data_IF_888416123362
#
_entry.id   IF_888416123362
#
_cell.length_a   1.000
_cell.length_b   1.000
_cell.length_c   1.000
_cell.angle_alpha   90.00
_cell.angle_beta   90.00
_cell.angle_gamma   90.00
#
_symmetry.space_group_name_H-M   'P 1'
#
loop_
_entity.id
_entity.type
_entity.pdbx_description
1 polymer ?
#
# COMPACT_ATOMS: atom_id res chain seq x y z
N UNK A 1 -22.57 5.01 27.46
CA UNK A 1 -22.54 4.59 26.06
C UNK A 1 -21.61 3.71 25.88
N UNK A 2 -21.64 2.52 26.24
CA UNK A 2 -20.31 1.30 27.05
C UNK A 2 -19.96 0.51 25.75
N UNK A 3 -18.56 0.32 25.67
CA UNK A 3 -18.01 -0.55 24.60
C UNK A 3 -18.62 -1.85 24.86
N UNK A 4 -19.32 -2.26 23.62
CA UNK A 4 -20.53 -3.21 23.50
C UNK A 4 -19.53 -4.18 22.28
N UNK A 5 -19.50 -5.35 22.75
CA UNK A 5 -18.98 -6.78 22.14
C UNK A 5 -19.44 -6.69 20.97
N UNK A 6 -18.62 -7.65 19.99
CA UNK A 6 -19.65 -8.11 18.69
C UNK A 6 -20.97 -8.55 18.96
N UNK A 7 -21.49 -8.16 17.65
CA UNK A 7 -22.70 -8.55 17.27
C UNK A 7 -23.20 -8.64 16.09
N UNK A 8 -24.14 -9.41 16.06
CA UNK A 8 -24.30 -10.02 14.85
C UNK A 8 -24.82 -8.66 13.31
N UNK A 9 -25.44 -7.72 14.62
CA UNK A 9 -25.97 -6.36 13.61
C UNK A 9 -24.70 -5.51 13.26
N UNK A 10 -23.29 -5.95 14.05
CA UNK A 10 -22.13 -5.24 13.25
C UNK A 10 -21.58 -6.00 12.24
N UNK A 11 -22.15 -6.84 11.53
CA UNK A 11 -21.75 -7.44 10.55
C UNK A 11 -21.25 -6.62 9.24
N UNK A 12 -20.14 -6.67 8.31
CA UNK A 12 -20.35 -5.78 7.28
C UNK A 12 -19.83 -4.20 7.84
N UNK A 13 -19.27 -3.83 8.74
CA UNK A 13 -19.22 -2.46 9.60
C UNK A 13 -18.31 -2.12 8.45
N UNK A 14 -17.29 -2.74 8.60
CA UNK A 14 -15.63 -2.08 8.01
C UNK A 14 -15.85 -2.16 6.51
N UNK A 15 -16.38 -2.94 5.78
CA UNK A 15 -16.41 -3.21 4.70
C UNK A 15 -17.45 -1.46 3.61
N UNK A 16 -18.78 -1.37 4.68
CA UNK A 16 -19.62 -0.50 4.40
C UNK A 16 -18.87 0.97 4.41
N UNK A 17 -17.92 1.25 5.81
CA UNK A 17 -17.32 2.10 6.51
C UNK A 17 -16.22 2.92 5.37
N UNK A 18 -15.56 2.09 4.20
CA UNK A 18 -14.38 2.30 3.67
C UNK A 18 -15.30 2.69 2.47
N UNK A 19 -14.34 3.82 1.71
CA UNK A 19 -14.45 4.62 0.70
C UNK A 19 -14.17 3.80 -0.52
N UNK A 20 -15.72 3.44 -1.25
CA UNK A 20 -15.52 2.68 -2.60
C UNK A 20 -14.76 3.19 -3.43
N UNK A 21 -13.18 2.81 -3.63
CA UNK A 21 -12.47 3.09 -4.45
C UNK A 21 -12.59 2.37 -5.89
N UNK A 22 -12.78 3.06 -6.99
CA UNK A 22 -13.13 2.16 -8.01
C UNK A 22 -11.98 1.33 -8.59
N UNK A 23 -11.46 0.29 -9.37
CA UNK A 23 -10.21 -0.46 -10.01
C UNK A 23 -9.68 0.32 -10.97
N UNK A 24 -8.73 1.23 -10.36
CA UNK A 24 -7.57 1.72 -11.75
C UNK A 24 -7.60 0.82 -12.73
N UNK A 25 -7.93 1.54 -14.12
CA UNK A 25 -7.77 0.67 -15.32
C UNK A 25 -5.84 0.42 -15.31
N UNK A 26 -5.52 -1.13 -15.40
CA UNK A 26 -3.95 -1.19 -14.98
C UNK A 26 -3.67 -1.99 -16.15
N UNK A 27 -2.66 -1.77 -17.07
CA UNK A 27 -2.15 -2.29 -18.42
C UNK A 27 -1.83 -3.91 -18.19
N UNK A 28 -2.45 -4.57 -18.98
CA UNK A 28 -2.43 -6.14 -18.72
C UNK A 28 -1.11 -6.53 -18.64
N UNK A 29 -0.30 -7.09 -17.44
CA UNK A 29 0.76 -7.59 -17.34
C UNK A 29 0.91 -8.84 -17.98
N UNK A 30 2.26 -9.40 -19.06
CA UNK A 30 2.74 -9.90 -19.71
C UNK A 30 2.13 -11.79 -18.82
N UNK A 31 1.81 -12.09 -19.83
CA UNK A 31 2.20 -13.87 -18.52
C UNK A 31 2.96 -14.82 -18.97
N UNK A 32 3.47 -15.67 -18.26
CA UNK A 32 4.29 -16.98 -18.95
C UNK A 32 5.65 -16.19 -19.00
N UNK A 33 6.48 -16.84 -19.55
CA UNK A 33 7.83 -16.79 -20.33
C UNK A 33 8.34 -15.25 -19.86
N UNK A 34 7.62 -14.13 -20.23
CA UNK A 34 7.94 -12.51 -20.64
C UNK A 34 7.69 -12.16 -19.23
N UNK A 35 7.14 -12.72 -17.89
CA UNK A 35 6.56 -11.96 -16.82
C UNK A 35 8.07 -12.87 -16.15
N UNK A 36 8.09 -13.75 -16.17
CA UNK A 36 9.55 -14.24 -15.39
C UNK A 36 10.82 -13.68 -16.11
N UNK A 37 11.01 -13.53 -17.38
CA UNK A 37 12.18 -12.52 -17.88
C UNK A 37 12.53 -11.09 -17.14
N UNK A 38 11.29 -10.51 -17.48
CA UNK A 38 10.93 -9.52 -16.24
C UNK A 38 11.01 -9.18 -14.60
N UNK A 39 10.82 -10.13 -14.32
CA UNK A 39 11.12 -10.68 -12.97
C UNK A 39 12.81 -10.70 -12.41
N UNK A 40 13.18 -11.69 -13.38
CA UNK A 40 14.69 -11.83 -13.26
C UNK A 40 15.52 -10.97 -13.21
N UNK A 41 15.70 -9.75 -14.44
CA UNK A 41 16.49 -8.61 -14.71
C UNK A 41 15.92 -7.60 -13.72
N UNK A 42 14.41 -7.06 -12.60
CA UNK A 42 14.34 -6.51 -11.67
C UNK A 42 14.63 -7.24 -10.52
N UNK A 43 15.01 -8.50 -10.40
CA UNK A 43 15.57 -9.22 -8.82
C UNK A 43 17.31 -9.14 -8.85
N UNK A 44 17.64 -9.39 -10.16
CA UNK A 44 19.14 -9.64 -10.20
C UNK A 44 20.08 -9.25 -10.95
N UNK A 45 19.08 -8.91 -12.20
CA UNK A 45 20.44 -8.16 -12.76
C UNK A 45 20.45 -6.04 -12.87
N UNK A 46 19.48 -5.97 -12.14
CA UNK A 46 19.35 -3.88 -12.31
C UNK A 46 19.52 -3.75 -11.16
N UNK A 47 19.25 -4.84 -9.90
CA UNK A 47 19.82 -4.70 -8.28
C UNK A 47 21.18 -5.35 -7.92
N UNK A 48 21.78 -4.75 -7.95
CA UNK A 48 23.51 -4.51 -7.64
C UNK A 48 23.11 -4.93 -6.03
N UNK A 49 22.85 -5.59 -5.38
CA UNK A 49 23.02 -5.83 -4.08
C UNK A 49 24.63 -6.32 -3.65
N UNK A 50 25.32 -4.99 -3.06
CA UNK A 50 26.55 -5.40 -2.44
C UNK A 50 27.18 -6.52 -1.46
N UNK A 51 27.72 -7.55 -2.10
CA UNK A 51 28.24 -8.56 -1.24
C UNK A 51 27.73 -8.40 0.19
N UNK A 52 26.52 -8.92 0.73
CA UNK A 52 26.10 -8.87 2.16
C UNK A 52 24.72 -8.16 2.44
N UNK A 53 24.20 -7.63 1.05
CA UNK A 53 22.66 -6.67 1.02
C UNK A 53 21.27 -7.95 0.84
N UNK A 54 20.64 -8.00 2.05
CA UNK A 54 19.20 -9.24 2.02
C UNK A 54 18.88 -8.24 1.18
N UNK A 55 18.34 -8.79 -0.02
CA UNK A 55 16.88 -8.07 -0.69
C UNK A 55 16.15 -7.57 -0.13
N UNK A 56 15.98 -5.95 0.16
CA UNK A 56 14.89 -5.59 0.71
C UNK A 56 12.99 -5.76 -0.05
N UNK A 57 12.80 -6.62 -0.20
CA UNK A 57 11.41 -6.67 -1.12
C UNK A 57 10.25 -6.05 -0.35
N UNK A 58 9.86 -5.12 -1.42
CA UNK A 58 9.05 -4.19 -1.02
C UNK A 58 7.91 -4.57 -0.22
N UNK A 59 7.67 -5.41 -0.32
CA UNK A 59 6.16 -6.34 0.64
C UNK A 59 6.23 -5.60 1.64
N UNK A 60 7.81 -5.97 2.47
CA UNK A 60 8.27 -5.96 4.18
C UNK A 60 8.30 -4.33 4.32
N UNK A 61 8.31 -3.17 3.02
CA UNK A 61 8.66 -2.45 3.46
C UNK A 61 7.16 -1.25 3.62
N UNK A 62 6.21 -1.76 2.73
CA UNK A 62 5.09 -0.90 2.02
C UNK A 62 3.80 -1.08 3.87
N UNK A 63 4.71 -2.11 4.65
CA UNK A 63 3.95 -2.43 6.06
C UNK A 63 4.31 -1.65 6.89
N UNK A 64 5.23 -0.90 7.32
CA UNK A 64 5.92 -0.45 8.09
C UNK A 64 6.26 1.03 7.45
N UNK A 65 5.53 2.06 7.10
CA UNK A 65 4.86 3.63 7.06
C UNK A 65 3.94 3.19 8.47
N UNK A 66 4.17 3.71 9.56
CA UNK A 66 3.15 4.48 9.90
C UNK A 66 3.29 5.93 9.74
N UNK A 67 2.27 6.43 8.56
CA UNK A 67 2.29 7.98 8.11
C UNK A 67 2.12 8.65 9.24
N UNK A 68 3.07 9.53 9.85
CA UNK A 68 2.94 10.69 10.25
C UNK A 68 2.74 11.78 9.07
N UNK A 69 1.91 12.15 8.79
CA UNK A 69 1.47 13.62 8.98
C UNK A 69 0.55 13.89 9.88
N UNK A 70 1.97 15.11 11.01
CA UNK A 70 1.18 15.76 11.70
C UNK A 70 0.51 16.96 10.93
N UNK A 71 -0.23 17.53 12.12
CA UNK A 71 -1.23 18.83 11.38
C UNK A 71 0.27 19.92 10.63
N UNK A 72 -0.06 20.40 9.63
CA UNK A 72 0.43 21.57 9.12
C UNK A 72 -0.43 22.71 9.91
N UNK A 73 0.25 23.05 10.42
CA UNK A 73 -0.22 25.11 11.49
C UNK A 73 0.22 25.63 10.44
N UNK A 74 -0.57 25.70 9.69
CA UNK A 74 -0.03 27.44 8.53
C UNK A 74 -1.40 27.68 7.27
N UNK A 75 -2.29 27.28 8.14
CA UNK A 75 -3.52 28.23 7.42
C UNK A 75 -3.73 29.99 7.91
N UNK A 76 -2.93 30.56 6.79
CA UNK A 76 -3.23 31.89 6.86
C UNK A 76 -4.37 32.14 5.53
N UNK A 77 -5.67 32.83 6.21
CA UNK A 77 -6.67 33.21 5.35
C UNK A 77 -6.40 33.27 4.11
N UNK A 78 -7.17 31.98 3.34
CA UNK A 78 -7.15 31.91 2.06
C UNK A 78 -8.60 32.40 1.73
N UNK A 79 -9.23 34.03 1.70
CA UNK A 79 -10.17 34.77 1.31
C UNK A 79 -11.03 35.21 2.56
N UNK A 80 -10.57 36.16 3.09
CA UNK A 80 -11.05 37.59 3.74
C UNK A 80 -9.65 38.61 3.98
#
# INVERSE_FOLDING_TARGET
MGKVHGSLARAGKVKSQCPKVEKQEKKKTPKGRAKKRIVYNRRFVNVTTLPGGKRRMWVTVLRRVPAPFPCAPDDPEYHA
#
